data_IF_178816290632
#
_entry.id   IF_178816290632
#
_cell.length_a   1.000
_cell.length_b   1.000
_cell.length_c   1.000
_cell.angle_alpha   90.00
_cell.angle_beta   90.00
_cell.angle_gamma   90.00
#
_symmetry.space_group_name_H-M   'P 1'
#
loop_
_entity.id
_entity.type
_entity.pdbx_description
1 polymer ?
#
# COMPACT_ATOMS: atom_id res chain seq x y z
N UNK A 1 -7.89 -4.56 -13.11
CA UNK A 1 -6.84 -4.64 -13.00
C UNK A 1 -6.31 -5.02 -14.72
N UNK A 2 -6.22 -6.01 -14.79
CA UNK A 2 -5.87 -6.76 -16.51
C UNK A 2 -6.31 -5.31 -17.42
N UNK A 3 -7.32 -4.91 -17.44
CA UNK A 3 -7.93 -3.37 -18.36
C UNK A 3 -6.81 -2.58 -18.26
N UNK A 4 -6.53 -1.97 -16.95
CA UNK A 4 -5.94 -0.38 -16.88
C UNK A 4 -4.46 -1.26 -17.40
N UNK A 5 -3.59 -2.36 -16.83
CA UNK A 5 -2.42 -3.10 -16.97
C UNK A 5 -2.50 -2.92 -18.58
N UNK A 6 -3.57 -3.53 -19.53
CA UNK A 6 -3.12 -2.88 -20.88
C UNK A 6 -3.06 -1.52 -21.42
N UNK A 7 -3.84 -0.78 -20.82
CA UNK A 7 -4.28 0.60 -21.34
C UNK A 7 -2.71 1.52 -20.75
N UNK A 8 -1.71 1.04 -20.11
CA UNK A 8 -0.53 1.35 -19.53
C UNK A 8 0.40 0.82 -20.58
N UNK A 9 0.56 -0.20 -21.29
CA UNK A 9 1.15 -0.85 -22.05
C UNK A 9 0.77 0.05 -23.41
N UNK A 10 -0.46 -0.07 -23.60
CA UNK A 10 -0.85 0.41 -25.18
C UNK A 10 -0.19 1.73 -25.32
N UNK A 11 -0.42 2.98 -23.64
CA UNK A 11 0.03 4.37 -24.26
C UNK A 11 1.75 4.21 -23.89
N UNK A 12 2.82 3.44 -23.42
CA UNK A 12 4.03 2.86 -23.70
C UNK A 12 4.49 2.80 -24.72
N UNK A 13 4.15 2.18 -25.31
CA UNK A 13 4.21 1.33 -27.15
C UNK A 13 4.04 2.34 -27.79
N UNK A 14 2.74 3.59 -28.02
CA UNK A 14 2.28 4.39 -28.80
C UNK A 14 3.73 5.86 -28.39
N UNK A 15 3.88 5.82 -27.29
CA UNK A 15 4.61 7.23 -27.12
C UNK A 15 6.14 6.76 -27.64
N UNK A 16 6.50 5.70 -26.85
CA UNK A 16 8.05 5.42 -26.76
C UNK A 16 8.54 4.37 -27.67
N UNK A 17 7.62 3.56 -28.48
CA UNK A 17 8.01 2.65 -29.71
C UNK A 17 7.41 3.00 -30.54
N UNK A 18 6.08 2.90 -30.97
CA UNK A 18 5.37 3.65 -32.57
C UNK A 18 6.29 4.18 -32.62
N UNK A 19 6.57 5.84 -32.13
CA UNK A 19 6.82 7.32 -33.22
C UNK A 19 7.57 6.78 -33.69
N UNK A 20 8.82 6.20 -33.30
CA UNK A 20 10.22 5.70 -34.48
C UNK A 20 10.32 4.42 -35.41
N UNK A 21 9.74 3.35 -34.33
CA UNK A 21 9.43 2.15 -35.29
C UNK A 21 8.43 2.27 -36.40
N UNK A 22 7.52 2.98 -36.09
CA UNK A 22 6.49 2.66 -37.48
C UNK A 22 7.03 3.43 -38.79
N UNK A 23 8.31 4.03 -38.57
CA UNK A 23 8.97 4.80 -39.84
C UNK A 23 10.13 3.83 -40.53
N UNK A 24 10.61 2.81 -39.57
CA UNK A 24 11.84 2.37 -39.46
C UNK A 24 10.92 0.71 -39.93
N UNK A 25 10.17 0.66 -39.77
CA UNK A 25 10.03 -1.06 -39.97
C UNK A 25 8.47 -1.15 -41.36
N UNK A 26 8.24 -2.80 -41.64
CA UNK A 26 6.63 -2.67 -42.62
C UNK A 26 5.86 -3.42 -41.65
N UNK A 27 6.47 -3.72 -40.41
CA UNK A 27 5.61 -5.19 -39.51
C UNK A 27 4.01 -4.60 -39.76
N UNK A 28 3.32 -5.27 -39.64
CA UNK A 28 1.81 -5.08 -39.40
C UNK A 28 1.30 -5.22 -38.10
N UNK A 29 2.32 -4.81 -37.27
CA UNK A 29 2.63 -5.37 -35.51
C UNK A 29 2.42 -6.42 -35.16
N UNK A 30 3.37 -7.16 -35.33
CA UNK A 30 4.09 -8.21 -35.07
C UNK A 30 4.91 -8.20 -33.81
N UNK A 31 5.56 -6.90 -33.83
CA UNK A 31 6.38 -6.52 -32.41
C UNK A 31 5.62 -6.47 -31.47
N UNK A 32 3.93 -5.58 -31.83
CA UNK A 32 3.34 -5.17 -30.68
C UNK A 32 2.79 -6.35 -30.03
N UNK A 33 2.66 -7.78 -30.47
CA UNK A 33 2.42 -8.80 -30.11
C UNK A 33 3.00 -9.60 -29.11
N UNK A 34 4.46 -9.22 -29.93
CA UNK A 34 5.76 -10.03 -29.16
C UNK A 34 6.06 -9.24 -27.60
N UNK A 35 5.96 -7.87 -28.05
CA UNK A 35 5.97 -6.89 -26.05
C UNK A 35 4.92 -7.41 -25.28
N UNK A 36 3.68 -7.43 -26.09
CA UNK A 36 2.64 -7.55 -25.44
C UNK A 36 2.61 -8.61 -24.26
N UNK A 37 3.07 -10.16 -25.00
CA UNK A 37 3.35 -10.90 -24.64
C UNK A 37 4.55 -11.11 -23.73
N UNK A 38 5.47 -10.57 -23.70
CA UNK A 38 6.56 -10.33 -22.80
C UNK A 38 6.34 -9.51 -21.42
N UNK A 39 5.03 -8.37 -21.26
CA UNK A 39 5.11 -7.32 -20.49
C UNK A 39 4.02 -8.36 -19.93
N UNK A 40 2.94 -9.53 -20.15
CA UNK A 40 2.36 -10.20 -19.80
C UNK A 40 3.09 -10.95 -18.82
N UNK A 41 4.09 -12.11 -19.32
CA UNK A 41 4.70 -12.45 -18.60
C UNK A 41 5.42 -11.75 -16.88
N UNK A 42 5.90 -10.71 -17.33
CA UNK A 42 6.84 -9.82 -16.46
C UNK A 42 5.37 -9.56 -15.83
N UNK A 43 4.70 -9.12 -16.06
CA UNK A 43 3.11 -8.88 -14.89
C UNK A 43 3.04 -10.17 -13.92
N UNK A 44 2.88 -11.45 -14.73
CA UNK A 44 2.17 -12.56 -13.96
C UNK A 44 3.85 -13.07 -13.10
N UNK A 45 5.19 -12.95 -13.57
CA UNK A 45 5.90 -13.24 -12.37
C UNK A 45 6.02 -12.25 -11.04
N UNK A 46 5.90 -11.15 -11.59
CA UNK A 46 5.57 -10.28 -10.72
C UNK A 46 4.64 -10.14 -9.36
N UNK A 47 3.56 -10.68 -9.79
CA UNK A 47 2.26 -10.96 -9.18
C UNK A 47 2.68 -12.10 -8.78
N UNK A 48 2.94 -13.10 -9.07
CA UNK A 48 3.41 -14.81 -8.35
C UNK A 48 4.20 -14.14 -7.20
N UNK A 49 5.26 -13.39 -7.69
CA UNK A 49 6.25 -13.24 -6.56
C UNK A 49 5.97 -11.96 -5.25
N UNK A 50 4.92 -11.59 -5.86
CA UNK A 50 4.60 -10.60 -4.91
C UNK A 50 3.14 -11.16 -3.73
N UNK A 51 2.26 -12.25 -4.81
CA UNK A 51 1.78 -12.90 -3.52
C UNK A 51 2.15 -13.77 -2.53
N UNK A 52 3.63 -14.03 -2.56
CA UNK A 52 4.80 -14.96 -1.53
C UNK A 52 4.88 -13.91 -0.42
N UNK A 53 5.09 -12.47 -0.75
CA UNK A 53 5.47 -11.26 0.14
C UNK A 53 4.12 -11.08 1.61
N UNK A 54 4.34 -11.40 2.82
CA UNK A 54 3.76 -11.24 3.93
C UNK A 54 3.91 -10.01 4.46
N UNK A 55 3.02 -9.34 3.08
CA UNK A 55 2.34 -7.57 3.70
C UNK A 55 2.60 -7.25 5.18
N UNK A 56 1.77 -7.89 6.02
CA UNK A 56 2.01 -7.55 7.12
C UNK A 56 2.42 -7.66 8.30
N UNK A 57 3.85 -9.07 7.98
CA UNK A 57 5.18 -8.92 8.79
C UNK A 57 6.06 -7.68 8.02
N UNK A 58 6.04 -7.28 6.73
CA UNK A 58 6.75 -6.40 6.63
C UNK A 58 6.33 -5.08 6.83
N UNK A 59 4.99 -4.72 6.63
CA UNK A 59 4.66 -3.11 6.99
C UNK A 59 4.62 -3.16 8.57
N UNK A 60 4.03 -4.24 9.52
CA UNK A 60 3.67 -4.28 10.81
C UNK A 60 5.19 -4.69 11.90
N UNK A 61 5.82 -5.34 11.54
CA UNK A 61 7.13 -5.65 11.98
C UNK A 61 8.33 -5.06 11.56
N UNK A 62 8.85 -5.67 10.47
CA UNK A 62 10.06 -5.03 9.64
C UNK A 62 10.24 -3.43 9.40
N UNK A 63 9.30 -2.94 8.99
CA UNK A 63 8.81 -1.64 9.05
C UNK A 63 9.16 -0.68 10.49
N UNK A 64 8.09 -1.17 11.03
CA UNK A 64 8.27 -0.75 12.32
C UNK A 64 9.65 -0.59 13.32
N UNK A 65 10.30 -2.18 13.19
CA UNK A 65 11.52 -2.15 13.74
C UNK A 65 12.84 -1.50 13.21
N UNK A 66 12.63 -1.63 11.94
CA UNK A 66 13.73 -0.58 11.08
C UNK A 66 13.60 0.61 11.48
N UNK A 67 12.32 1.33 11.44
CA UNK A 67 12.05 2.73 11.89
C UNK A 67 12.15 3.06 13.50
N UNK A 68 12.13 2.00 14.42
CA UNK A 68 12.24 2.42 15.49
C UNK A 68 13.63 2.18 15.91
N UNK A 69 14.71 1.51 15.49
CA UNK A 69 16.12 1.10 15.54
C UNK A 69 17.00 2.58 14.75
N UNK A 70 16.23 2.83 13.82
CA UNK A 70 16.77 4.24 13.27
C UNK A 70 16.54 5.34 14.11
N UNK A 71 15.08 5.47 15.10
CA UNK A 71 15.04 6.61 15.76
C UNK A 71 16.10 6.63 17.11
N UNK A 72 16.07 4.92 17.35
CA UNK A 72 17.21 4.53 18.90
C UNK A 72 18.44 5.34 18.74
N UNK A 73 18.96 4.80 16.84
CA UNK A 73 20.28 5.15 16.70
C UNK A 73 20.75 6.95 16.49
N UNK A 74 19.32 7.64 16.01
CA UNK A 74 19.49 8.89 16.08
C UNK A 74 19.37 9.98 17.17
N UNK A 75 18.36 9.10 18.12
CA UNK A 75 18.31 9.28 19.77
C UNK A 75 19.82 9.01 20.71
N UNK A 76 20.59 8.06 20.18
CA UNK A 76 21.94 7.74 20.79
C UNK A 76 22.88 8.82 20.31
N UNK A 77 22.60 9.23 19.12
CA UNK A 77 23.73 10.42 18.46
C UNK A 77 23.43 11.56 19.18
N UNK A 78 21.98 11.65 18.90
CA UNK A 78 21.58 13.14 19.47
C UNK A 78 21.87 13.30 21.06
N UNK A 79 21.97 12.48 22.00
CA UNK A 79 22.14 12.64 23.50
C UNK A 79 23.35 13.11 24.12
N UNK A 80 23.93 14.19 22.71
CA UNK A 80 24.53 15.12 23.07
C UNK A 80 26.14 15.09 24.55
N UNK A 81 27.22 15.13 23.26
CA UNK A 81 27.94 16.90 24.46
C UNK A 81 29.01 16.34 25.43
N UNK A 82 29.17 15.61 26.20
CA UNK A 82 29.74 15.28 26.94
C UNK A 82 30.87 13.87 27.24
N UNK A 83 30.93 12.30 26.62
CA UNK A 83 31.94 11.76 26.41
C UNK A 83 32.32 10.86 25.88
N UNK A 84 31.41 10.55 24.88
CA UNK A 84 32.01 9.72 23.47
C UNK A 84 31.15 9.81 22.35
N UNK A 85 31.08 10.28 21.23
CA UNK A 85 30.34 10.58 19.94
C UNK A 85 30.20 9.24 19.05
N UNK A 86 28.57 8.46 19.66
CA UNK A 86 28.66 7.24 18.51
C UNK A 86 27.96 8.32 17.35
N UNK A 87 28.86 8.22 16.32
CA UNK A 87 28.03 8.80 15.16
C UNK A 87 26.82 7.86 14.67
N UNK A 88 26.62 8.79 13.91
CA UNK A 88 25.08 7.97 13.55
C UNK A 88 25.64 7.81 12.04
N UNK A 89 25.68 5.77 11.98
CA UNK A 89 25.70 5.39 10.77
C UNK A 89 24.67 5.29 9.76
N UNK A 90 24.96 6.09 8.95
CA UNK A 90 23.88 6.16 7.53
C UNK A 90 24.43 4.52 6.82
N UNK A 91 23.11 4.62 5.84
CA UNK A 91 23.53 3.55 4.97
C UNK A 91 24.99 3.96 4.36
N UNK A 92 25.34 2.63 3.95
CA UNK A 92 26.66 3.37 3.08
C UNK A 92 26.20 4.26 1.37
N UNK A 93 25.03 3.26 0.81
CA UNK A 93 24.20 3.73 -0.13
C UNK A 93 23.69 5.41 -0.04
N UNK A 94 23.42 5.83 1.23
CA UNK A 94 23.11 7.21 1.49
C UNK A 94 24.33 8.11 1.72
N UNK A 95 25.36 7.84 1.65
CA UNK A 95 26.72 8.32 1.99
C UNK A 95 26.53 9.63 0.61
N UNK A 96 26.22 9.06 -0.60
CA UNK A 96 26.43 10.57 -1.88
C UNK A 96 25.03 10.35 -2.91
N UNK A 97 24.75 10.60 -3.66
CA UNK A 97 23.95 10.38 -4.66
C UNK A 97 24.46 9.68 -5.41
N UNK A 98 25.83 9.41 -5.82
CA UNK A 98 26.21 8.21 -6.62
C UNK A 98 26.28 6.71 -6.60
N UNK A 99 26.11 6.83 -5.16
CA UNK A 99 26.37 5.11 -4.35
C UNK A 99 25.26 4.91 -3.93
N UNK A 100 23.72 5.79 -4.12
CA UNK A 100 22.72 5.90 -4.12
C UNK A 100 22.03 5.02 -5.34
N UNK A 101 22.24 6.33 -6.41
CA UNK A 101 21.67 5.20 -7.68
C UNK A 101 22.53 4.13 -8.28
N UNK A 102 23.96 3.67 -7.44
CA UNK A 102 25.01 3.08 -7.91
C UNK A 102 23.56 1.19 -7.20
N UNK A 103 23.03 1.38 -5.78
CA UNK A 103 22.73 0.61 -5.25
C UNK A 103 21.00 0.38 -6.05
N UNK A 104 20.70 1.50 -6.30
CA UNK A 104 19.40 1.16 -7.26
C UNK A 104 19.52 0.94 -8.31
N UNK A 105 20.89 0.79 -9.33
CA UNK A 105 21.09 -0.03 -10.32
C UNK A 105 21.11 -1.33 -9.96
N UNK A 106 21.93 -2.18 -8.97
CA UNK A 106 22.35 -3.14 -8.69
C UNK A 106 20.64 -4.24 -8.04
N UNK A 107 19.60 -2.94 -7.38
CA UNK A 107 18.15 -3.29 -7.14
C UNK A 107 18.19 -3.67 -8.26
N UNK A 108 17.81 -2.67 -9.46
CA UNK A 108 17.15 -3.19 -10.68
C UNK A 108 17.42 -4.01 -11.32
N UNK A 109 19.08 -4.58 -11.49
CA UNK A 109 19.86 -5.56 -12.07
C UNK A 109 18.68 -7.35 -11.52
N UNK A 110 18.54 -7.21 -10.57
CA UNK A 110 18.39 -8.59 -9.57
C UNK A 110 17.10 -8.52 -10.07
N UNK A 111 16.08 -7.30 -10.29
CA UNK A 111 14.81 -7.13 -10.63
C UNK A 111 14.50 -7.53 -12.01
N UNK A 112 15.05 -7.11 -12.88
CA UNK A 112 15.55 -7.63 -14.21
C UNK A 112 15.52 -8.92 -14.26
N UNK A 113 16.51 -9.30 -13.61
CA UNK A 113 16.99 -11.08 -13.53
C UNK A 113 15.63 -11.85 -13.03
N UNK A 114 14.99 -11.18 -12.08
CA UNK A 114 13.68 -12.22 -11.78
C UNK A 114 12.41 -12.29 -12.33
N UNK A 115 12.44 -11.59 -12.94
CA UNK A 115 11.06 -10.63 -13.83
C UNK A 115 11.48 -10.82 -15.17
N UNK A 116 12.42 -11.07 -16.29
CA UNK A 116 12.49 -11.08 -17.54
C UNK A 116 12.09 -12.45 -17.62
N UNK A 117 11.75 -12.91 -19.12
CA UNK A 117 11.61 -14.42 -19.67
C UNK A 117 12.86 -14.80 -19.54
N UNK A 118 13.28 -16.49 -19.79
CA UNK A 118 14.73 -16.92 -20.17
C UNK A 118 14.70 -17.03 -21.36
N UNK A 119 14.15 -16.61 -22.20
CA UNK A 119 14.08 -16.10 -23.84
C UNK A 119 15.27 -15.25 -24.12
N UNK A 120 15.38 -13.85 -23.48
CA UNK A 120 16.03 -13.11 -23.73
C UNK A 120 17.07 -12.80 -22.98
N UNK A 121 17.41 -13.86 -21.64
CA UNK A 121 18.50 -13.76 -20.99
C UNK A 121 19.91 -13.59 -21.93
N UNK A 122 19.97 -13.81 -22.77
CA UNK A 122 21.32 -14.44 -23.68
C UNK A 122 21.30 -12.70 -24.01
N UNK A 123 21.08 -11.20 -23.99
CA UNK A 123 21.19 -9.99 -24.62
C UNK A 123 21.47 -9.20 -23.25
N UNK A 124 22.71 -9.67 -22.87
CA UNK A 124 23.61 -8.63 -21.72
C UNK A 124 23.18 -7.13 -21.88
N UNK A 125 23.10 -6.52 -23.48
CA UNK A 125 22.80 -4.94 -23.31
C UNK A 125 21.22 -4.61 -22.55
N UNK A 126 20.50 -5.92 -22.94
CA UNK A 126 19.37 -5.26 -22.79
C UNK A 126 18.76 -5.38 -21.22
N UNK A 127 19.45 -6.28 -20.60
CA UNK A 127 19.57 -6.38 -19.34
C UNK A 127 20.25 -5.26 -18.95
N UNK A 128 21.41 -4.53 -19.17
CA UNK A 128 22.29 -3.39 -18.50
C UNK A 128 20.90 -1.89 -19.14
N UNK A 129 20.63 -1.85 -20.05
CA UNK A 129 19.82 -0.94 -20.65
C UNK A 129 18.43 -0.76 -19.66
N UNK A 130 17.78 -2.09 -19.56
CA UNK A 130 16.40 -2.40 -18.70
C UNK A 130 16.61 -2.00 -17.20
N UNK A 131 17.70 -2.07 -16.70
CA UNK A 131 17.98 -1.73 -15.47
C UNK A 131 18.11 -0.10 -14.79
N UNK A 132 18.76 0.17 -16.26
CA UNK A 132 19.42 2.28 -16.00
C UNK A 132 17.92 2.14 -16.25
N UNK A 133 17.01 2.17 -17.15
CA UNK A 133 15.74 2.63 -17.62
C UNK A 133 14.94 2.23 -15.88
N UNK A 134 14.86 1.48 -15.36
CA UNK A 134 14.27 0.64 -14.54
C UNK A 134 14.48 2.23 -13.21
N UNK A 135 16.08 2.11 -12.94
CA UNK A 135 16.73 2.36 -12.39
C UNK A 135 16.57 4.38 -11.97
N UNK A 136 16.74 4.62 -13.30
CA UNK A 136 16.91 5.93 -13.96
C UNK A 136 15.20 6.78 -13.98
N UNK A 137 14.51 6.07 -14.37
CA UNK A 137 12.99 6.36 -14.70
C UNK A 137 11.99 6.34 -13.82
N UNK A 138 12.44 4.79 -12.86
CA UNK A 138 11.37 4.36 -11.72
C UNK A 138 11.78 4.70 -10.19
N UNK A 139 13.08 3.52 -10.10
CA UNK A 139 13.50 3.64 -8.81
C UNK A 139 13.72 4.56 -8.19
N UNK A 140 14.65 5.74 -8.80
CA UNK A 140 15.09 7.17 -8.24
C UNK A 140 14.23 7.56 -7.84
N UNK A 141 13.24 8.17 -8.72
CA UNK A 141 12.37 8.87 -8.76
C UNK A 141 10.76 8.48 -7.66
N UNK A 142 10.78 7.06 -7.69
CA UNK A 142 9.82 6.91 -6.38
C UNK A 142 10.63 6.75 -4.59
N UNK A 143 11.74 6.16 -4.77
CA UNK A 143 12.88 6.87 -3.82
C UNK A 143 12.59 7.94 -3.22
N UNK A 144 12.70 9.17 -4.32
CA UNK A 144 12.32 10.38 -3.91
C UNK A 144 11.31 11.03 -3.91
N UNK A 145 10.10 10.61 -4.03
CA UNK A 145 8.74 11.06 -3.88
C UNK A 145 8.40 10.63 -2.19
N UNK A 146 8.90 8.94 -2.02
CA UNK A 146 8.40 8.28 -0.86
C UNK A 146 9.15 8.75 -0.04
N UNK A 147 10.09 9.13 -0.15
CA UNK A 147 10.97 9.93 1.36
C UNK A 147 10.87 11.57 1.41
N UNK A 148 9.54 11.72 0.65
CA UNK A 148 9.50 13.42 0.54
C UNK A 148 8.68 13.37 2.04
N UNK A 149 9.00 14.25 2.71
CA UNK A 149 8.22 14.68 4.00
C UNK A 149 7.02 15.40 3.74
N UNK A 150 6.64 15.69 2.38
CA UNK A 150 5.17 16.63 2.19
C UNK A 150 4.31 15.69 1.35
N UNK A 151 5.16 14.65 0.89
CA UNK A 151 4.40 13.73 0.33
C UNK A 151 3.75 12.83 2.06
N UNK A 152 4.21 12.28 2.25
CA UNK A 152 4.48 11.50 3.24
C UNK A 152 3.28 12.17 4.24
N UNK A 153 3.64 13.25 4.76
CA UNK A 153 2.23 13.87 5.54
C UNK A 153 1.56 14.11 5.00
N UNK A 154 0.98 14.56 3.20
CA UNK A 154 -0.15 14.28 3.04
C UNK A 154 -0.94 13.47 2.48
N UNK A 155 -0.08 12.14 2.24
CA UNK A 155 -0.59 10.79 2.71
C UNK A 155 -1.35 10.58 3.59
N UNK A 156 -0.86 10.62 4.85
CA UNK A 156 -1.14 10.87 6.40
C UNK A 156 -2.45 11.56 6.63
N UNK A 157 -2.50 13.17 5.77
CA UNK A 157 -3.50 14.07 5.85
C UNK A 157 -5.35 13.21 4.90
N UNK A 158 -4.85 12.86 3.77
CA UNK A 158 -5.92 12.33 3.46
C UNK A 158 -6.31 10.91 3.66
N UNK A 159 -5.46 9.86 4.69
CA UNK A 159 -5.59 8.85 5.03
C UNK A 159 -7.04 9.32 6.47
N UNK A 160 -6.53 9.96 6.80
CA UNK A 160 -7.25 10.72 8.54
C UNK A 160 -8.81 11.23 7.83
N UNK A 161 -8.95 12.33 6.95
CA UNK A 161 -9.88 12.65 5.71
C UNK A 161 -10.65 11.73 5.81
N UNK A 162 -10.21 10.87 5.34
CA UNK A 162 -10.83 9.74 4.65
C UNK A 162 -11.74 8.83 5.65
N UNK A 163 -10.80 8.48 7.06
CA UNK A 163 -11.07 7.70 7.87
C UNK A 163 -12.38 8.62 8.36
N UNK A 164 -12.36 10.23 8.60
CA UNK A 164 -13.38 11.04 8.88
C UNK A 164 -14.79 11.19 8.63
N UNK A 165 -14.99 11.18 6.89
CA UNK A 165 -15.54 11.13 6.46
C UNK A 165 -16.50 9.73 6.37
N UNK A 166 -15.49 9.06 6.45
CA UNK A 166 -16.37 7.40 6.80
C UNK A 166 -16.86 7.59 8.16
N UNK A 167 -16.78 7.98 9.33
CA UNK A 167 -17.07 8.01 10.32
C UNK A 167 -17.99 9.43 10.62
N UNK A 168 -18.05 9.84 9.58
CA UNK A 168 -19.13 10.88 9.86
C UNK A 168 -20.72 10.51 8.63
N UNK A 169 -20.08 10.07 7.68
CA UNK A 169 -21.44 9.23 7.04
C UNK A 169 -22.20 7.83 7.66
N UNK A 170 -21.04 7.23 8.48
CA UNK A 170 -21.76 6.03 9.40
C UNK A 170 -22.11 6.88 10.39
N UNK A 171 -21.67 7.89 11.08
CA UNK A 171 -22.44 9.01 12.28
C UNK A 171 -23.96 9.35 11.81
N UNK A 172 -23.89 9.70 10.96
CA UNK A 172 -25.18 10.06 10.03
C UNK A 172 -26.32 8.89 9.68
N UNK A 173 -25.93 8.59 9.15
CA UNK A 173 -26.64 6.74 9.21
C UNK A 173 -27.06 6.37 10.33
N UNK A 174 -26.53 6.19 11.59
CA UNK A 174 -27.08 6.02 12.57
C UNK A 174 -27.91 7.06 13.15
N UNK A 175 -27.53 8.27 13.22
CA UNK A 175 -28.51 9.61 13.93
C UNK A 175 -29.82 9.78 14.08
N UNK A 176 -29.86 9.61 12.46
CA UNK A 176 -31.33 9.86 11.51
C UNK A 176 -31.92 8.57 11.41
N UNK A 177 -31.62 7.39 11.77
CA UNK A 177 -32.20 6.52 11.80
C UNK A 177 -33.84 7.07 12.28
N UNK A 178 -35.10 6.85 12.22
CA UNK A 178 -36.24 7.49 12.21
C UNK A 178 -37.03 6.26 13.16
N UNK A 179 -36.69 4.85 13.36
CA UNK A 179 -37.44 3.80 14.21
C UNK A 179 -36.14 2.82 14.32
N UNK A 180 -36.63 1.70 14.98
CA UNK A 180 -35.87 1.12 15.12
C UNK A 180 -35.91 -0.33 14.17
N UNK A 181 -37.14 -0.36 13.58
CA UNK A 181 -37.10 -1.34 12.58
C UNK A 181 -35.78 -0.42 11.43
N UNK A 182 -36.25 0.71 10.95
CA UNK A 182 -35.24 1.41 10.24
C UNK A 182 -34.00 1.38 10.61
N UNK A 183 -33.61 0.83 11.51
CA UNK A 183 -31.98 1.08 12.49
C UNK A 183 -31.57 -0.30 11.81
N UNK A 184 -32.40 -1.31 12.27
CA UNK A 184 -32.51 -2.68 11.88
C UNK A 184 -32.34 -3.28 10.40
N UNK A 185 -33.09 -2.59 9.51
CA UNK A 185 -32.88 -2.67 8.12
C UNK A 185 -31.54 -2.07 7.82
N UNK A 186 -31.19 -0.75 8.57
CA UNK A 186 -29.99 -0.41 8.18
C UNK A 186 -28.83 -1.21 8.48
N UNK A 187 -28.44 -2.55 9.32
CA UNK A 187 -27.78 -3.43 9.90
C UNK A 187 -28.14 -4.59 8.59
N UNK A 188 -28.88 -4.89 8.28
CA UNK A 188 -29.27 -5.89 7.42
C UNK A 188 -28.98 -6.03 6.16
N UNK A 189 -28.74 -4.66 5.83
CA UNK A 189 -28.79 -4.02 4.44
C UNK A 189 -27.61 -3.76 4.37
N UNK A 190 -26.45 -3.66 5.09
CA UNK A 190 -25.35 -3.16 5.03
C UNK A 190 -24.50 -4.33 5.18
N UNK A 191 -23.38 -4.35 4.35
CA UNK A 191 -22.33 -5.47 3.84
C UNK A 191 -21.57 -5.16 4.58
N UNK A 192 -20.73 -4.18 4.84
CA UNK A 192 -19.79 -3.80 5.28
C UNK A 192 -19.73 -4.08 7.05
N UNK A 193 -18.77 -5.17 6.41
CA UNK A 193 -18.56 -5.62 7.95
C UNK A 193 -17.35 -4.79 8.95
N UNK A 194 -16.93 -4.02 8.51
CA UNK A 194 -16.06 -3.08 9.14
C UNK A 194 -17.00 -2.18 9.88
N UNK A 195 -17.90 -1.77 9.24
CA UNK A 195 -18.58 -0.81 9.79
C UNK A 195 -19.87 -1.44 10.69
N UNK A 196 -19.80 -2.45 10.58
CA UNK A 196 -20.64 -3.54 11.58
C UNK A 196 -19.89 -4.08 12.74
N UNK A 197 -18.52 -3.97 12.43
CA UNK A 197 -17.43 -4.48 13.95
C UNK A 197 -17.32 -2.78 14.45
N UNK A 198 -17.11 -1.46 14.05
CA UNK A 198 -17.24 -0.59 14.41
C UNK A 198 -18.20 -0.32 15.23
N UNK A 199 -19.80 -0.64 14.89
CA UNK A 199 -21.10 -0.13 15.95
C UNK A 199 -20.94 -1.29 16.49
N UNK A 200 -20.98 -2.28 16.71
CA UNK A 200 -20.57 -3.28 17.85
C UNK A 200 -19.42 -3.27 18.75
N UNK A 201 -17.85 -2.68 18.50
CA UNK A 201 -17.16 -2.10 19.37
C UNK A 201 -17.17 -0.62 20.24
N UNK A 202 -18.12 0.07 19.48
CA UNK A 202 -18.25 1.24 19.83
C UNK A 202 -19.39 1.20 21.09
N UNK A 203 -20.48 0.33 20.81
CA UNK A 203 -21.89 0.25 22.14
C UNK A 203 -21.28 -0.43 23.05
N UNK A 204 -20.11 -0.81 23.18
CA UNK A 204 -19.36 -2.02 23.97
C UNK A 204 -18.64 -0.65 24.65
N UNK A 205 -17.79 -0.16 23.97
CA UNK A 205 -17.12 0.75 24.86
C UNK A 205 -18.02 2.10 25.78
N UNK A 206 -18.73 2.66 24.73
CA UNK A 206 -19.94 3.26 25.61
C UNK A 206 -20.69 2.79 26.93
N UNK A 207 -21.52 1.40 27.14
CA UNK A 207 -21.25 0.59 27.85
C UNK A 207 -20.18 0.38 28.73
N UNK A 208 -18.88 0.67 28.78
CA UNK A 208 -17.82 0.65 30.01
C UNK A 208 -17.32 1.85 30.51
N UNK A 209 -17.56 2.92 29.66
CA UNK A 209 -17.56 4.63 29.75
C UNK A 209 -18.61 5.37 30.52
N UNK A 210 -19.34 4.97 31.46
CA UNK A 210 -20.31 5.69 32.20
C UNK A 210 -21.48 6.23 31.88
N UNK A 211 -22.13 5.81 30.94
CA UNK A 211 -22.84 6.59 29.81
C UNK A 211 -24.50 5.52 30.42
N UNK A 212 -24.70 5.62 31.45
CA UNK A 212 -26.14 5.04 31.89
C UNK A 212 -27.18 5.41 31.46
N UNK A 213 -27.28 6.38 31.06
CA UNK A 213 -28.63 7.56 31.19
C UNK A 213 -29.59 7.53 29.88
N UNK A 214 -28.76 7.76 28.60
CA UNK A 214 -29.53 7.75 27.40
C UNK A 214 -29.87 6.73 26.65
N UNK A 215 -28.98 5.49 26.41
CA UNK A 215 -29.08 4.19 25.92
C UNK A 215 -29.80 3.00 26.72
N UNK A 216 -29.71 3.12 28.22
CA UNK A 216 -30.65 2.35 28.45
C UNK A 216 -32.08 2.99 28.99
N UNK A 217 -32.42 4.22 28.93
CA UNK A 217 -33.35 4.22 29.14
C UNK A 217 -34.13 3.95 28.24
N UNK A 218 -34.23 3.49 26.65
CA UNK A 218 -34.68 2.46 25.54
C UNK A 218 -34.60 1.20 26.02
N UNK A 219 -33.52 0.65 26.58
CA UNK A 219 -33.19 -0.50 26.51
C UNK A 219 -34.41 -1.15 27.94
N UNK A 220 -34.57 -0.56 28.81
CA UNK A 220 -35.64 -0.42 30.13
C UNK A 220 -36.73 -1.10 30.11
N UNK A 221 -37.55 0.14 28.40
CA UNK A 221 -38.79 -0.02 28.41
C UNK A 221 -39.36 -1.19 27.38
N UNK A 222 -38.59 -2.12 26.83
CA UNK A 222 -38.87 -3.20 25.67
C UNK A 222 -37.49 -4.12 25.74
N UNK A 223 -38.13 -5.07 26.84
CA UNK A 223 -37.88 -6.65 26.90
C UNK A 223 -36.68 -6.75 26.30
N UNK A 224 -35.87 -6.81 26.47
CA UNK A 224 -34.47 -7.36 25.79
C UNK A 224 -33.76 -8.43 26.53
N UNK A 225 -34.35 -9.25 26.70
CA UNK A 225 -33.64 -10.42 27.69
C UNK A 225 -34.03 -12.03 26.41
N UNK A 226 -33.41 -11.50 25.38
CA UNK A 226 -33.66 -12.78 24.62
C UNK A 226 -32.80 -13.13 23.11
N UNK A 227 -31.90 -12.54 22.96
CA UNK A 227 -30.95 -12.44 21.45
C UNK A 227 -29.84 -12.36 21.60
N UNK A 228 -29.22 -13.31 22.18
CA UNK A 228 -27.88 -13.94 21.40
C UNK A 228 -27.54 -15.41 22.39
N UNK A 229 -27.59 -16.67 21.81
CA UNK A 229 -26.95 -17.74 21.85
C UNK A 229 -25.64 -17.61 22.07
N UNK A 230 -25.17 -18.38 23.59
CA UNK A 230 -23.52 -18.28 23.29
C UNK A 230 -23.13 -19.23 22.19
N UNK A 231 -21.82 -18.92 22.13
CA UNK A 231 -21.70 -19.91 21.08
C UNK A 231 -20.78 -21.09 21.90
N UNK A 232 -20.81 -22.20 21.95
CA UNK A 232 -20.37 -23.65 22.85
C UNK A 232 -18.61 -23.59 22.55
N UNK A 233 -17.58 -23.22 23.58
CA UNK A 233 -16.81 -23.42 23.82
C UNK A 233 -15.82 -24.76 23.25
N UNK A 234 -15.33 -25.16 22.27
CA UNK A 234 -14.38 -26.42 22.23
C UNK A 234 -12.98 -25.81 22.08
#
# INVERSE_FOLDING_TARGET
MDKALKEVFDYSYRDYIQSWYGNLSKDEGQLYHLLLEDFWEIARQLHHRMSHVDVVKVVCNDVVRTLLTHFCDLKAANARQEEQLRPFVLHACLRNSDEEVRFLQTCARVLVFCLLPSKDIQSLSLHIMLAEILTTKVLKPLVTLLSNPDYINQMLLAQLEHREQMNEHHKRAYTYAPSYEEFIKLINSNSDVEFLKQLRCRDHLLAGIGGREHVLSRRRTEGLYSICPVPPSL
#
